data_IF_795286272120
#
_entry.id   IF_795286272120
#
_cell.length_a   1.000
_cell.length_b   1.000
_cell.length_c   1.000
_cell.angle_alpha   90.00
_cell.angle_beta   90.00
_cell.angle_gamma   90.00
#
_symmetry.space_group_name_H-M   'P 1'
#
loop_
_entity.id
_entity.type
_entity.pdbx_description
1 polymer ?
#
# COMPACT_ATOMS: atom_id res chain seq x y z
N UNK A 1 -2.65 27.88 -3.94
CA UNK A 1 -2.29 26.72 -4.08
C UNK A 1 -0.73 26.94 -3.06
N UNK A 2 -1.20 25.42 -1.82
CA UNK A 2 0.12 25.64 -1.00
C UNK A 2 0.39 23.82 -1.00
N UNK A 3 1.28 23.38 -0.43
CA UNK A 3 2.11 22.47 -0.46
C UNK A 3 2.18 22.08 1.22
N UNK A 4 1.44 21.31 1.83
CA UNK A 4 2.01 21.04 3.26
C UNK A 4 2.10 19.49 4.04
N UNK A 5 3.21 20.05 3.98
CA UNK A 5 4.44 18.09 4.78
C UNK A 5 3.74 18.17 6.65
N UNK A 6 2.95 17.68 7.11
CA UNK A 6 2.85 17.83 8.30
C UNK A 6 3.01 15.70 8.93
N UNK A 7 4.22 16.39 10.02
CA UNK A 7 4.22 14.63 10.83
C UNK A 7 2.73 14.51 11.06
N UNK A 8 2.66 13.38 11.43
CA UNK A 8 1.49 12.88 11.69
C UNK A 8 1.56 12.39 13.67
N UNK A 9 3.07 12.32 13.64
CA UNK A 9 3.24 11.76 14.92
C UNK A 9 3.54 12.91 16.05
N UNK A 10 3.78 14.16 15.24
CA UNK A 10 4.45 15.07 16.44
C UNK A 10 3.94 16.66 15.53
N UNK A 11 3.24 16.87 14.63
CA UNK A 11 2.11 17.43 14.50
C UNK A 11 3.11 18.93 13.54
N UNK A 12 4.53 18.39 13.88
CA UNK A 12 5.36 19.55 13.00
C UNK A 12 5.16 19.76 11.28
N UNK A 13 5.04 20.94 11.06
CA UNK A 13 4.46 21.14 9.62
C UNK A 13 5.58 21.76 9.05
N UNK A 14 6.02 21.35 7.68
CA UNK A 14 7.16 21.80 6.58
C UNK A 14 5.33 22.68 5.47
N UNK A 15 6.16 23.84 5.05
CA UNK A 15 5.54 24.20 4.36
C UNK A 15 6.60 25.06 3.16
N UNK A 16 6.15 24.33 2.26
CA UNK A 16 7.01 25.13 0.75
C UNK A 16 6.93 26.34 0.77
N UNK A 17 8.03 27.56 0.37
CA UNK A 17 8.00 28.57 0.62
C UNK A 17 7.94 29.25 -1.01
N UNK A 18 8.71 28.47 -1.80
CA UNK A 18 8.52 28.38 -3.31
C UNK A 18 7.77 26.71 -3.95
N UNK A 19 6.70 27.51 -4.45
CA UNK A 19 5.98 26.26 -5.19
C UNK A 19 6.54 25.60 -6.24
N UNK A 20 6.57 24.59 -6.40
CA UNK A 20 7.02 23.47 -7.59
C UNK A 20 6.05 23.83 -8.76
N UNK A 21 7.03 23.64 -10.02
CA UNK A 21 5.87 24.19 -11.52
C UNK A 21 4.73 23.05 -11.46
N UNK A 22 4.57 21.81 -11.06
CA UNK A 22 3.74 20.72 -11.36
C UNK A 22 4.38 19.86 -10.03
N UNK A 23 3.16 19.25 -9.30
CA UNK A 23 3.15 18.43 -8.36
C UNK A 23 2.15 17.25 -9.46
N UNK A 24 3.16 16.04 -9.52
CA UNK A 24 2.44 14.68 -10.10
C UNK A 24 2.18 13.92 -9.40
N UNK A 25 0.51 13.61 -9.69
CA UNK A 25 0.04 12.26 -8.83
C UNK A 25 -0.20 11.24 -9.98
N UNK A 26 0.53 10.01 -9.17
CA UNK A 26 0.12 8.74 -10.30
C UNK A 26 -0.40 7.60 -9.31
N UNK A 27 -1.36 7.26 -10.16
CA UNK A 27 -2.54 5.76 -9.65
C UNK A 27 -2.06 4.95 -10.45
N UNK A 28 -1.47 3.46 -10.15
CA UNK A 28 -1.50 2.52 -11.32
C UNK A 28 -2.26 1.24 -10.93
N UNK A 29 -2.77 0.45 -11.51
CA UNK A 29 -3.60 -0.55 -11.14
C UNK A 29 -3.15 -1.73 -11.39
N UNK A 30 -2.87 -2.90 -10.90
CA UNK A 30 -2.35 -3.87 -10.76
C UNK A 30 -3.09 -4.97 -11.49
N UNK A 31 -2.87 -5.33 -12.20
CA UNK A 31 -3.70 -6.22 -13.54
C UNK A 31 -2.64 -8.16 -12.94
N UNK A 32 -3.79 -8.87 -13.18
CA UNK A 32 -3.66 -10.58 -13.13
C UNK A 32 -3.30 -10.48 -14.69
N UNK A 33 -2.38 -11.50 -15.41
CA UNK A 33 -2.46 -11.19 -16.76
C UNK A 33 -2.53 -13.09 -17.23
N UNK A 34 -3.42 -13.46 -17.73
CA UNK A 34 -3.85 -15.10 -17.98
C UNK A 34 -3.28 -15.41 -19.54
N UNK A 35 -2.92 -16.16 -19.95
CA UNK A 35 -2.39 -16.69 -21.33
C UNK A 35 -3.56 -17.96 -21.48
N UNK A 36 -4.85 -17.42 -22.37
CA UNK A 36 -5.75 -18.48 -22.42
C UNK A 36 -5.73 -19.36 -23.62
N UNK A 37 -5.86 -20.23 -23.58
CA UNK A 37 -6.20 -20.80 -25.25
C UNK A 37 -6.57 -20.45 -26.37
N UNK A 38 -6.60 -20.13 -27.23
CA UNK A 38 -7.57 -19.90 -28.46
C UNK A 38 -8.52 -18.66 -27.99
N UNK A 39 -7.81 -17.78 -27.11
CA UNK A 39 -8.40 -16.56 -26.19
C UNK A 39 -7.59 -15.56 -26.44
N UNK A 40 -6.13 -15.70 -26.29
CA UNK A 40 -4.97 -14.99 -26.06
C UNK A 40 -4.71 -14.72 -24.40
N UNK A 41 -4.23 -13.38 -24.27
CA UNK A 41 -4.00 -12.95 -23.48
C UNK A 41 -5.21 -11.94 -22.39
N UNK A 42 -5.57 -12.15 -21.23
CA UNK A 42 -6.76 -11.44 -20.24
C UNK A 42 -6.22 -10.83 -19.31
N UNK A 43 -6.63 -9.91 -19.22
CA UNK A 43 -6.17 -9.28 -17.86
C UNK A 43 -6.89 -8.85 -16.83
N UNK A 44 -7.23 -9.19 -15.92
CA UNK A 44 -8.00 -9.49 -14.76
C UNK A 44 -7.39 -8.02 -13.74
N UNK A 45 -7.81 -6.96 -13.44
CA UNK A 45 -7.90 -6.50 -12.15
C UNK A 45 -8.09 -6.94 -11.02
N UNK A 46 -6.49 -6.68 -10.26
CA UNK A 46 -5.99 -7.30 -9.10
C UNK A 46 -6.25 -6.68 -7.88
N UNK A 47 -6.16 -5.32 -7.86
CA UNK A 47 -6.37 -3.56 -7.13
C UNK A 47 -5.57 -2.64 -7.49
N UNK A 48 -5.06 -2.02 -6.63
CA UNK A 48 -4.79 -1.05 -7.12
C UNK A 48 -3.24 -1.12 -6.24
N UNK A 49 -2.11 -0.11 -6.67
CA UNK A 49 -1.10 -0.04 -6.48
C UNK A 49 -1.25 1.65 -5.80
N UNK A 50 0.17 1.73 -4.89
CA UNK A 50 -0.16 2.39 -3.71
C UNK A 50 0.14 3.96 -5.02
N UNK A 51 -0.29 4.89 -4.58
CA UNK A 51 -0.33 6.29 -5.42
C UNK A 51 1.37 6.81 -5.19
N UNK A 52 1.64 7.31 -5.44
CA UNK A 52 2.63 8.26 -5.79
C UNK A 52 2.96 9.86 -5.99
N UNK A 53 3.29 10.42 -5.36
CA UNK A 53 3.55 12.29 -5.46
C UNK A 53 4.63 12.52 -6.05
N UNK A 54 5.10 13.53 -7.20
CA UNK A 54 6.14 13.70 -7.11
C UNK A 54 6.34 14.88 -7.48
N UNK A 55 7.82 15.71 -7.17
CA UNK A 55 7.34 17.02 -8.16
C UNK A 55 9.67 17.61 -7.90
N UNK A 56 9.49 18.89 -8.60
CA UNK A 56 11.04 18.84 -8.69
C UNK A 56 10.47 20.32 -8.02
N UNK A 57 11.94 21.55 -8.00
CA UNK A 57 11.61 22.54 -7.91
C UNK A 57 13.05 23.16 -7.31
N UNK A 58 12.73 24.29 -6.46
CA UNK A 58 14.44 24.82 -6.28
C UNK A 58 13.96 25.71 -4.31
N UNK A 59 14.70 25.50 -4.06
CA UNK A 59 14.76 26.08 -2.13
C UNK A 59 15.11 27.17 -2.29
N UNK A 60 14.87 28.02 -2.50
CA UNK A 60 15.92 29.40 -2.47
C UNK A 60 16.67 29.66 -0.98
N UNK A 61 17.70 30.13 -1.15
CA UNK A 61 19.28 30.38 -0.56
C UNK A 61 18.80 31.72 0.83
N UNK A 62 19.36 31.71 1.57
CA UNK A 62 18.74 33.26 2.22
C UNK A 62 19.09 34.33 1.96
N UNK A 63 19.98 34.43 0.60
CA UNK A 63 19.88 35.71 -0.42
C UNK A 63 18.70 36.19 -1.20
N UNK A 64 17.82 34.98 -1.05
CA UNK A 64 16.85 34.92 -2.21
C UNK A 64 15.22 34.84 -1.17
N UNK A 65 15.57 34.91 0.02
CA UNK A 65 14.48 34.91 0.97
C UNK A 65 13.37 35.92 0.54
N UNK A 66 13.51 37.03 0.89
CA UNK A 66 12.62 37.79 0.08
C UNK A 66 12.14 38.43 -1.00
N UNK A 67 11.96 37.37 -1.52
CA UNK A 67 12.25 37.50 -3.41
C UNK A 67 10.72 37.48 -3.58
N UNK A 68 9.98 38.27 -4.69
CA UNK A 68 8.61 38.36 -4.35
C UNK A 68 7.87 36.66 -4.77
N UNK A 69 8.59 36.06 -6.01
CA UNK A 69 7.72 34.23 -5.59
C UNK A 69 8.28 33.47 -4.51
N UNK A 70 8.97 33.90 -3.47
CA UNK A 70 9.17 33.26 -2.17
C UNK A 70 8.09 33.71 -1.15
N UNK A 71 7.68 32.60 -0.60
CA UNK A 71 6.58 32.92 0.67
C UNK A 71 7.48 32.67 2.03
N UNK A 72 8.36 34.06 2.17
CA UNK A 72 8.99 34.39 3.51
C UNK A 72 8.50 33.99 4.61
N UNK A 73 6.91 33.79 5.16
CA UNK A 73 6.81 33.36 6.31
C UNK A 73 6.96 32.11 6.26
N UNK A 74 6.75 31.27 5.06
CA UNK A 74 7.67 29.49 5.68
C UNK A 74 9.02 29.12 5.03
N UNK A 75 9.77 30.01 4.92
CA UNK A 75 10.91 30.24 4.78
C UNK A 75 11.69 29.18 5.54
N UNK A 76 12.56 28.09 5.58
CA UNK A 76 13.60 27.77 6.11
C UNK A 76 14.62 27.55 5.40
N UNK A 77 15.80 27.43 5.74
CA UNK A 77 17.12 27.54 4.73
C UNK A 77 16.69 25.33 4.24
N UNK A 78 17.62 26.07 3.10
CA UNK A 78 17.39 24.68 2.33
C UNK A 78 18.36 23.40 3.29
N UNK A 79 19.33 23.52 3.78
CA UNK A 79 19.79 22.54 4.66
C UNK A 79 19.02 21.64 5.82
N UNK A 80 17.90 23.08 6.45
CA UNK A 80 17.38 22.33 7.26
C UNK A 80 16.31 21.95 6.58
N UNK A 81 15.21 21.67 5.66
CA UNK A 81 14.42 20.84 5.08
C UNK A 81 15.21 20.10 4.74
N UNK A 82 16.51 19.85 3.72
CA UNK A 82 17.21 18.37 3.46
C UNK A 82 17.20 17.52 4.67
N UNK A 83 17.83 18.29 5.72
CA UNK A 83 17.83 17.49 7.01
C UNK A 83 16.83 16.40 7.50
N UNK A 84 15.51 17.52 7.54
CA UNK A 84 14.04 17.00 7.47
C UNK A 84 13.62 16.19 6.74
N UNK A 85 14.19 15.73 5.48
CA UNK A 85 13.65 14.55 4.77
C UNK A 85 14.27 13.53 4.90
N UNK A 86 16.22 13.94 5.34
CA UNK A 86 16.76 12.56 5.74
C UNK A 86 16.19 11.96 6.75
N UNK A 87 15.78 13.04 7.71
CA UNK A 87 15.67 12.27 8.96
C UNK A 87 14.06 11.38 8.78
N UNK A 88 13.15 11.77 7.99
CA UNK A 88 11.77 11.20 7.09
C UNK A 88 12.37 10.11 6.75
N UNK A 89 13.16 9.95 6.06
CA UNK A 89 13.26 8.57 4.86
C UNK A 89 14.45 7.79 6.06
N UNK A 90 15.05 8.09 6.89
CA UNK A 90 15.39 7.34 8.16
C UNK A 90 14.59 6.63 8.72
N UNK A 91 13.96 7.18 9.49
CA UNK A 91 12.86 7.10 10.18
C UNK A 91 11.65 6.62 9.95
N UNK A 92 11.19 6.05 8.29
CA UNK A 92 10.27 6.17 8.18
C UNK A 92 9.05 6.45 8.64
N UNK A 93 9.53 8.38 8.81
CA UNK A 93 7.95 9.01 9.08
C UNK A 93 7.01 8.92 8.37
N UNK A 94 5.70 8.76 9.19
CA UNK A 94 4.39 8.90 7.95
C UNK A 94 4.06 10.58 8.32
N UNK A 95 3.23 11.38 7.00
CA UNK A 95 3.66 12.67 6.69
C UNK A 95 2.03 12.48 6.06
N UNK A 96 1.19 13.65 6.78
CA UNK A 96 0.46 14.19 5.93
C UNK A 96 0.26 15.28 4.64
N UNK A 97 0.53 14.49 3.52
CA UNK A 97 0.62 15.37 2.15
C UNK A 97 -0.80 16.24 1.86
N UNK A 98 -0.65 17.32 2.39
CA UNK A 98 -1.90 18.31 1.67
C UNK A 98 -1.59 19.41 0.57
N UNK A 99 -2.11 19.43 -0.59
CA UNK A 99 -1.74 20.04 -1.79
C UNK A 99 -3.47 21.09 -1.75
N UNK A 100 -3.35 22.30 -0.77
CA UNK A 100 -4.37 23.52 -1.12
C UNK A 100 -5.22 23.59 -2.53
N UNK A 101 -6.43 23.76 -2.85
CA UNK A 101 -7.43 23.93 -3.62
C UNK A 101 -7.26 22.64 -4.83
N UNK A 102 -6.79 21.12 -4.20
CA UNK A 102 -6.63 19.94 -5.26
C UNK A 102 -7.27 18.90 -3.98
N UNK A 103 -7.16 17.78 -4.71
CA UNK A 103 -7.74 16.52 -4.07
C UNK A 103 -6.93 15.97 -3.08
N UNK A 104 -5.66 16.46 -3.02
CA UNK A 104 -4.30 15.89 -2.52
C UNK A 104 -4.40 16.35 -1.03
N UNK A 105 -4.68 15.17 -0.47
CA UNK A 105 -5.06 15.27 1.02
C UNK A 105 -4.89 13.35 0.99
N UNK A 106 -3.36 12.96 1.45
CA UNK A 106 -3.19 11.53 2.10
C UNK A 106 -1.87 11.76 2.81
N UNK A 107 -1.66 10.13 3.17
CA UNK A 107 -0.91 10.25 4.43
C UNK A 107 0.07 9.36 3.41
N UNK A 108 1.46 9.71 3.08
CA UNK A 108 2.40 8.87 2.61
C UNK A 108 3.81 9.23 3.52
N UNK A 109 4.43 8.29 3.21
CA UNK A 109 5.77 7.99 3.55
C UNK A 109 6.80 8.79 2.52
N UNK A 110 7.86 9.18 2.50
CA UNK A 110 9.08 10.25 1.61
C UNK A 110 9.57 8.12 1.15
N UNK A 111 9.92 8.51 0.13
CA UNK A 111 10.44 7.10 -0.90
C UNK A 111 11.59 7.61 -1.42
N UNK A 112 11.93 8.75 -1.93
CA UNK A 112 13.33 8.92 -2.47
C UNK A 112 13.23 10.95 -2.68
N UNK A 113 14.62 11.06 -2.63
CA UNK A 113 14.92 12.70 -2.79
C UNK A 113 15.96 12.83 -3.16
N UNK A 114 16.61 13.91 -4.19
CA UNK A 114 17.57 14.82 -4.84
C UNK A 114 17.49 16.19 -3.90
N UNK A 115 18.58 16.67 -3.84
CA UNK A 115 19.30 17.75 -3.42
C UNK A 115 20.30 18.27 -4.15
N UNK A 116 20.55 19.03 -4.76
CA UNK A 116 22.37 19.92 -5.44
C UNK A 116 21.76 21.07 -4.91
N UNK A 117 22.83 21.78 -4.07
CA UNK A 117 23.48 23.16 -4.41
C UNK A 117 23.46 23.46 -5.69
N UNK A 118 22.97 24.55 -5.82
CA UNK A 118 22.91 25.04 -7.39
C UNK A 118 23.48 26.87 -7.13
N UNK A 119 24.53 27.30 -8.15
CA UNK A 119 24.83 28.51 -8.34
C UNK A 119 25.14 29.10 -6.95
N UNK A 120 25.61 30.83 -6.46
CA UNK A 120 26.42 31.46 -5.47
C UNK A 120 25.44 31.63 -4.48
N UNK A 121 24.17 31.78 -4.80
CA UNK A 121 22.80 32.35 -3.87
C UNK A 121 23.02 31.46 -2.76
N UNK A 122 23.17 29.97 -2.74
CA UNK A 122 23.04 28.69 -1.64
C UNK A 122 21.20 28.27 -2.01
N UNK A 123 20.86 28.47 -3.14
CA UNK A 123 19.84 27.86 -3.48
C UNK A 123 20.26 26.30 -3.88
N UNK A 124 18.90 25.45 -3.64
CA UNK A 124 19.20 24.08 -4.08
C UNK A 124 17.95 23.50 -5.33
N UNK A 125 18.22 22.94 -6.19
CA UNK A 125 17.67 22.22 -7.07
C UNK A 125 17.05 20.92 -6.20
N UNK A 126 15.95 20.61 -6.33
CA UNK A 126 15.42 19.43 -5.64
C UNK A 126 14.04 18.78 -6.49
N UNK A 127 14.51 17.12 -5.81
CA UNK A 127 13.41 16.33 -6.93
C UNK A 127 12.65 15.27 -5.25
N UNK A 128 11.61 15.45 -5.25
CA UNK A 128 10.88 14.43 -4.02
C UNK A 128 10.20 13.58 -4.67
N UNK A 129 9.73 12.37 -4.46
CA UNK A 129 9.10 11.45 -4.34
C UNK A 129 8.32 10.69 -2.87
N UNK A 130 6.97 10.47 -2.54
CA UNK A 130 6.32 9.92 -2.02
C UNK A 130 5.26 8.92 -2.24
N UNK A 131 5.55 8.23 -1.50
CA UNK A 131 4.12 6.79 -1.34
C UNK A 131 3.04 7.02 -0.87
N UNK A 132 1.99 6.60 -1.02
CA UNK A 132 1.32 6.74 -0.34
C UNK A 132 0.75 5.55 0.94
N UNK A 133 0.88 6.11 2.13
CA UNK A 133 0.95 5.16 3.13
C UNK A 133 -0.39 4.53 3.65
N UNK A 134 -0.87 3.48 3.23
CA UNK A 134 -2.12 2.60 2.97
C UNK A 134 -1.83 2.35 4.52
N UNK A 135 -3.17 1.86 5.11
CA UNK A 135 -3.50 1.39 6.60
C UNK A 135 -3.24 -0.25 6.20
N UNK A 136 -2.94 -0.78 7.19
CA UNK A 136 -2.55 -2.39 6.54
C UNK A 136 -3.54 -3.02 8.05
N UNK A 137 -4.82 -3.20 7.42
CA UNK A 137 -5.73 -3.82 8.20
C UNK A 137 -5.74 -5.58 8.30
N UNK A 138 -5.08 -5.93 9.48
CA UNK A 138 -5.18 -7.05 9.94
C UNK A 138 -6.11 -7.94 10.26
N UNK A 139 -7.26 -8.60 9.57
CA UNK A 139 -8.20 -9.47 10.25
C UNK A 139 -7.38 -10.43 10.77
N UNK A 140 -8.14 -10.96 12.30
CA UNK A 140 -7.58 -12.08 12.94
C UNK A 140 -9.12 -13.11 12.01
N UNK A 141 -8.82 -14.71 12.15
CA UNK A 141 -9.91 -15.35 11.82
C UNK A 141 -10.82 -15.32 12.23
N UNK A 142 -11.06 -14.92 13.52
CA UNK A 142 -12.49 -14.34 14.71
C UNK A 142 -13.00 -13.48 14.11
N UNK A 143 -12.30 -12.29 13.22
CA UNK A 143 -13.22 -11.23 13.57
C UNK A 143 -13.69 -11.56 11.91
N UNK A 144 -13.10 -11.91 10.95
CA UNK A 144 -14.06 -12.27 9.94
C UNK A 144 -15.28 -13.21 9.57
N UNK A 145 -15.47 -13.93 11.00
CA UNK A 145 -16.75 -14.47 11.19
C UNK A 145 -16.80 -15.27 10.13
N UNK A 146 -16.15 -15.96 9.67
CA UNK A 146 -15.72 -16.99 8.56
C UNK A 146 -16.51 -18.41 9.50
N UNK A 147 -17.75 -18.16 9.44
CA UNK A 147 -18.55 -19.95 9.94
C UNK A 147 -17.99 -20.97 9.11
N UNK A 148 -17.56 -21.94 9.00
CA UNK A 148 -16.84 -22.95 8.47
C UNK A 148 -18.11 -23.25 7.93
N UNK A 149 -18.13 -22.94 6.41
CA UNK A 149 -19.21 -23.68 5.67
C UNK A 149 -19.48 -24.98 5.39
N UNK A 150 -20.29 -26.00 6.49
CA UNK A 150 -20.65 -27.33 6.67
C UNK A 150 -21.15 -27.29 5.58
N UNK A 151 -20.39 -28.16 4.34
CA UNK A 151 -20.63 -28.78 2.71
C UNK A 151 -21.66 -29.31 3.29
N UNK A 152 -23.00 -29.05 3.83
CA UNK A 152 -24.62 -30.34 3.28
C UNK A 152 -24.49 -30.34 2.04
N UNK A 153 -24.08 -31.75 1.67
CA UNK A 153 -23.65 -32.14 0.46
C UNK A 153 -25.22 -32.60 0.13
N UNK A 154 -26.15 -31.49 -0.69
CA UNK A 154 -27.02 -31.69 -1.20
C UNK A 154 -27.44 -33.08 -1.88
N UNK A 155 -27.12 -34.44 -1.84
CA UNK A 155 -27.72 -35.35 -2.47
C UNK A 155 -28.79 -34.89 -3.18
N UNK A 156 -28.76 -34.83 -4.21
CA UNK A 156 -29.72 -34.48 -5.44
C UNK A 156 -30.42 -36.01 -4.92
N UNK A 157 -31.55 -36.41 -4.59
CA UNK A 157 -31.77 -37.44 -4.90
C UNK A 157 -32.36 -38.06 -6.11
N UNK A 158 -31.16 -39.38 -6.46
CA UNK A 158 -31.62 -39.63 -7.82
C UNK A 158 -32.52 -41.14 -7.51
N UNK A 159 -33.79 -41.27 -8.03
CA UNK A 159 -34.57 -42.35 -7.45
C UNK A 159 -33.93 -43.31 -8.49
N UNK A 160 -33.41 -44.11 -7.66
CA UNK A 160 -33.26 -45.83 -8.32
C UNK A 160 -33.21 -46.85 -6.87
N UNK A 161 -34.29 -47.79 -7.15
CA UNK A 161 -35.00 -48.68 -5.96
C UNK A 161 -33.89 -49.15 -5.58
N UNK A 162 -33.54 -49.15 -4.31
CA UNK A 162 -32.61 -49.93 -3.04
C UNK A 162 -32.56 -51.70 -3.06
N UNK A 163 -31.55 -51.78 -3.90
CA UNK A 163 -30.60 -53.20 -3.18
C UNK A 163 -30.13 -52.85 -2.03
N UNK A 164 -30.97 -53.78 -1.36
CA UNK A 164 -30.38 -54.20 -0.19
C UNK A 164 -28.56 -54.55 0.14
N UNK A 165 -27.58 -54.43 0.41
CA UNK A 165 -26.60 -54.82 1.23
C UNK A 165 -26.25 -54.05 2.33
N UNK A 166 -26.68 -55.37 2.96
CA UNK A 166 -26.44 -55.80 4.65
C UNK A 166 -25.06 -54.49 4.95
N UNK A 167 -25.30 -54.02 6.15
CA UNK A 167 -24.27 -53.41 6.98
C UNK A 167 -22.79 -54.31 6.92
N UNK A 168 -21.63 -53.82 7.06
CA UNK A 168 -20.00 -54.78 7.28
C UNK A 168 -20.34 -54.55 9.05
N UNK A 169 -20.25 -55.56 9.35
CA UNK A 169 -20.36 -55.40 10.69
C UNK A 169 -18.45 -55.60 10.67
N UNK A 170 -18.16 -54.28 12.23
CA UNK A 170 -16.95 -54.02 12.42
C UNK A 170 -16.30 -54.88 12.90
N UNK A 171 -15.32 -55.41 12.94
CA UNK A 171 -14.98 -56.97 14.10
C UNK A 171 -13.52 -55.75 14.34
N UNK A 172 -13.21 -55.66 15.94
CA UNK A 172 -12.67 -55.03 16.60
C UNK A 172 -11.32 -56.41 16.92
N UNK A 173 -10.02 -56.09 16.25
CA UNK A 173 -9.06 -56.69 16.27
C UNK A 173 -8.30 -57.19 17.68
N UNK A 174 -8.55 -57.95 18.23
CA UNK A 174 -7.93 -59.05 19.57
C UNK A 174 -6.55 -59.53 19.68
N UNK A 175 -5.66 -59.67 20.23
CA UNK A 175 -4.04 -59.84 20.42
C UNK A 175 -4.69 -61.40 20.15
N UNK A 176 -3.80 -62.39 19.10
CA UNK A 176 -4.16 -63.67 18.47
C UNK A 176 -4.47 -63.75 17.45
N UNK A 177 -5.12 -62.48 16.62
CA UNK A 177 -6.43 -63.17 15.82
C UNK A 177 -5.27 -63.47 14.54
N UNK A 178 -5.65 -63.72 13.41
CA UNK A 178 -5.07 -63.56 11.79
C UNK A 178 -6.20 -63.06 11.30
N UNK A 179 -5.88 -62.35 10.13
CA UNK A 179 -6.62 -61.83 9.07
C UNK A 179 -7.22 -62.77 8.48
N UNK A 180 -7.16 -64.09 8.60
CA UNK A 180 -7.60 -65.42 7.44
C UNK A 180 -8.73 -65.78 8.25
N UNK A 181 -8.14 -65.80 10.27
CA UNK A 181 -9.79 -66.24 10.76
C UNK A 181 -10.69 -65.14 11.12
N UNK A 182 -10.45 -63.86 10.55
CA UNK A 182 -11.78 -62.65 10.73
C UNK A 182 -12.69 -62.41 9.29
N UNK A 183 -11.83 -63.07 8.82
CA UNK A 183 -12.48 -63.44 6.70
C UNK A 183 -13.53 -64.64 6.41
N UNK A 184 -13.39 -65.40 7.92
CA UNK A 184 -14.65 -66.49 7.16
C UNK A 184 -16.05 -66.09 8.18
#
# INVERSE_FOLDING_TARGET
MDIYLTEIATGARLALSMLPEKAKQKGDTAFQVYDIINVGEVRIPRGTNLLTFSWSGTLPGKSRRNASYVKSQYWQSPEEIVNTWERWRKEGTKIRLMVTETTINHDVYLDSYTAEPTGGNGDYEYSISFIEAKPIEVYTVNELNIKPKTQTNKTSASTRPPAAKAAAKTYTVKSGDSLWKIAQ
#
